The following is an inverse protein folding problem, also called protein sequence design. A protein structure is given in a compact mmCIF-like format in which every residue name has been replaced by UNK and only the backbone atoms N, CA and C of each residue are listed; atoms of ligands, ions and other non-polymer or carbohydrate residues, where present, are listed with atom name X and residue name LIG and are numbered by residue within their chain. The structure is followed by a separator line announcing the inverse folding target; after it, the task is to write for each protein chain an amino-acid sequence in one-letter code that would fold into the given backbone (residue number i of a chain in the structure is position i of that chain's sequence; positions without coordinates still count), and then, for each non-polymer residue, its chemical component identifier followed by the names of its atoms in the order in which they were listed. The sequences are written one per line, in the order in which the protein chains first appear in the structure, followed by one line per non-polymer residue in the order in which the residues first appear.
data_IF_705891787545
#
_entry.id   IF_705891787545
#
_cell.length_a   1.000
_cell.length_b   1.000
_cell.length_c   1.000
_cell.angle_alpha   90.00
_cell.angle_beta   90.00
_cell.angle_gamma   90.00
#
_symmetry.space_group_name_H-M   'P 1'
#
loop_
_entity.id
_entity.type
_entity.pdbx_description
1 polymer ?
#
# COMPACT_ATOMS: atom_id res chain seq x y z
N UNK A 1 15.47 6.84 -4.96
CA UNK A 1 15.52 5.76 -6.12
C UNK A 1 16.03 4.71 -5.18
N UNK A 2 15.44 3.22 -5.26
CA UNK A 2 15.36 2.14 -4.37
C UNK A 2 15.84 0.94 -5.28
N UNK A 3 15.68 0.57 -6.80
CA UNK A 3 15.98 -0.38 -7.61
C UNK A 3 16.68 0.06 -8.45
N UNK A 4 17.05 1.09 -8.67
CA UNK A 4 18.34 1.78 -9.57
C UNK A 4 17.81 1.31 -11.41
N UNK A 5 16.64 2.23 -11.27
CA UNK A 5 15.74 1.84 -12.64
C UNK A 5 15.63 2.65 -13.44
N UNK A 6 15.67 2.49 -15.10
CA UNK A 6 14.94 3.42 -15.58
C UNK A 6 14.30 4.44 -15.79
N UNK A 7 13.29 5.08 -16.67
CA UNK A 7 12.04 5.43 -16.83
C UNK A 7 11.49 4.46 -18.03
N UNK A 8 9.38 3.67 -17.54
CA UNK A 8 9.60 2.94 -18.08
C UNK A 8 9.72 1.60 -17.73
N UNK A 9 10.53 1.09 -16.98
CA UNK A 9 10.99 0.04 -16.17
C UNK A 9 10.49 -0.55 -15.07
N UNK A 10 9.97 0.31 -14.51
CA UNK A 10 8.68 -0.20 -13.31
C UNK A 10 7.22 0.68 -13.74
N UNK A 11 6.52 -0.54 -13.76
CA UNK A 11 5.29 -0.14 -13.51
C UNK A 11 5.03 0.01 -11.73
N UNK A 12 4.46 1.30 -11.27
CA UNK A 12 4.66 2.07 -10.54
C UNK A 12 3.18 1.77 -9.59
N UNK A 13 2.51 1.39 -8.69
CA UNK A 13 0.83 2.19 -8.12
C UNK A 13 1.66 2.14 -6.99
N UNK A 14 1.68 3.84 -6.53
CA UNK A 14 2.10 4.42 -5.50
C UNK A 14 0.79 5.06 -4.67
N UNK A 15 -0.09 4.01 -3.44
CA UNK A 15 -0.53 4.65 -2.66
C UNK A 15 -0.71 5.27 -1.22
N UNK A 16 -0.94 5.34 -0.43
CA UNK A 16 -1.16 5.98 0.96
C UNK A 16 -1.41 4.63 2.07
N UNK A 17 -0.28 4.22 2.61
CA UNK A 17 -0.40 2.87 3.49
C UNK A 17 -0.14 1.67 2.67
N UNK A 18 -0.17 1.25 1.03
CA UNK A 18 0.55 0.41 -0.21
C UNK A 18 -1.15 -0.23 0.05
N UNK A 19 -2.12 0.27 0.47
CA UNK A 19 -3.44 -0.23 0.21
C UNK A 19 -3.71 -0.98 -0.66
N UNK A 20 -3.79 -2.43 -0.72
CA UNK A 20 -4.84 -3.59 -2.14
C UNK A 20 -5.92 -2.46 -2.66
N UNK A 21 -6.30 -1.45 -2.63
CA UNK A 21 -7.44 -0.76 -3.22
C UNK A 21 -8.14 -1.39 -4.62
N UNK A 22 -9.09 -1.60 -4.79
CA UNK A 22 -9.69 -2.18 -6.13
C UNK A 22 -8.89 -1.33 -7.57
N UNK A 23 -8.92 -0.38 -7.46
CA UNK A 23 -7.95 0.74 -8.42
C UNK A 23 -6.37 0.06 -8.74
N UNK A 24 -5.83 -0.20 -7.32
CA UNK A 24 -4.35 -0.28 -7.29
C UNK A 24 -3.97 -2.03 -7.82
N UNK A 25 -5.47 -2.66 -7.55
CA UNK A 25 -5.27 -4.27 -8.00
C UNK A 25 -5.87 -4.42 -9.31
N UNK A 26 -6.42 -3.91 -9.76
CA UNK A 26 -6.58 -3.98 -11.12
C UNK A 26 -5.39 -3.20 -11.96
N UNK A 27 -4.34 -2.09 -11.70
CA UNK A 27 -3.19 -1.44 -12.17
C UNK A 27 -2.24 -2.66 -11.62
N UNK A 28 -2.55 -3.32 -10.75
CA UNK A 28 -0.90 -4.50 -10.99
C UNK A 28 -1.70 -5.83 -12.01
N UNK A 29 -2.93 -6.26 -11.87
CA UNK A 29 -3.65 -7.28 -12.79
C UNK A 29 -3.17 -7.13 -14.47
N UNK A 30 -3.19 -5.61 -14.75
CA UNK A 30 -3.11 -4.92 -16.33
C UNK A 30 -1.08 -4.89 -16.32
N UNK A 31 -0.54 -4.67 -15.28
CA UNK A 31 0.48 -4.93 -15.06
C UNK A 31 1.09 -6.19 -15.42
N UNK A 32 0.56 -7.47 -14.99
CA UNK A 32 1.54 -8.78 -15.29
C UNK A 32 0.33 -9.10 -16.65
N UNK A 33 -1.05 -9.04 -16.61
CA UNK A 33 -1.68 -9.21 -17.87
C UNK A 33 -1.60 -9.11 -19.32
N UNK A 34 -0.91 -7.53 -19.44
CA UNK A 34 -1.04 -6.79 -20.87
C UNK A 34 0.29 -6.67 -20.72
N UNK A 35 1.02 -6.01 -19.97
CA UNK A 35 1.85 -5.17 -19.74
C UNK A 35 3.81 -6.11 -19.75
N UNK A 36 3.11 -8.22 -19.12
CA UNK A 36 3.96 -8.58 -19.28
C UNK A 36 4.61 -8.76 -17.95
N UNK A 37 4.90 -7.93 -17.01
CA UNK A 37 5.68 -7.94 -15.49
C UNK A 37 5.52 -9.22 -14.97
N UNK A 38 6.45 -9.89 -14.73
CA UNK A 38 6.84 -11.11 -14.00
C UNK A 38 7.01 -10.65 -12.24
N UNK A 39 7.23 -9.43 -11.72
CA UNK A 39 7.07 -9.94 -10.57
C UNK A 39 6.48 -8.54 -9.97
N UNK A 40 5.47 -8.66 -8.79
CA UNK A 40 5.09 -7.77 -8.50
C UNK A 40 5.85 -7.74 -6.57
N UNK A 41 6.27 -6.66 -6.59
CA UNK A 41 6.63 -6.29 -5.01
C UNK A 41 6.29 -5.38 -4.06
N UNK A 42 5.58 -5.58 -3.07
CA UNK A 42 4.92 -4.81 -2.18
C UNK A 42 5.92 -3.97 -1.00
N UNK A 43 6.56 -3.10 -1.18
CA UNK A 43 7.91 -2.30 -1.10
C UNK A 43 7.00 -1.03 0.46
N UNK A 44 7.06 -1.48 1.74
CA UNK A 44 6.99 -0.92 2.75
C UNK A 44 7.83 0.10 3.15
N UNK A 45 7.89 0.93 4.15
CA UNK A 45 9.05 1.89 4.66
C UNK A 45 8.33 2.15 5.98
N UNK A 46 9.87 1.96 6.94
CA UNK A 46 9.65 2.06 8.40
C UNK A 46 8.86 3.90 8.32
N UNK A 47 8.17 3.89 9.81
CA UNK A 47 7.70 5.01 9.91
C UNK A 47 6.78 5.74 8.74
N UNK A 48 5.65 4.44 8.94
CA UNK A 48 4.98 5.31 7.55
C UNK A 48 3.72 5.72 7.96
N UNK A 49 3.23 7.05 8.08
CA UNK A 49 1.94 7.85 8.30
C UNK A 49 0.69 7.41 8.46
N UNK A 50 0.23 6.93 7.53
CA UNK A 50 -0.92 6.07 7.38
C UNK A 50 -0.69 4.49 8.16
N UNK A 51 0.20 3.82 8.57
CA UNK A 51 0.45 3.19 9.26
C UNK A 51 -0.01 3.52 11.23
N UNK A 52 1.06 4.23 11.03
CA UNK A 52 0.89 4.97 12.18
C UNK A 52 -0.45 5.43 12.64
N UNK A 53 -1.35 6.36 11.67
CA UNK A 53 -2.86 6.85 12.30
C UNK A 53 -3.91 5.53 12.22
N UNK A 54 -3.53 4.51 11.75
CA UNK A 54 -4.25 3.25 11.64
C UNK A 54 -4.36 3.03 13.22
N UNK A 55 -2.82 2.83 13.94
CA UNK A 55 -2.60 2.43 15.28
C UNK A 55 -3.02 3.42 16.06
N UNK A 56 -2.81 4.65 15.90
CA UNK A 56 -4.16 5.48 16.95
C UNK A 56 -5.14 5.63 17.12
N UNK A 57 -5.95 5.59 15.87
CA UNK A 57 -7.29 5.17 15.85
C UNK A 57 -8.03 6.85 16.08
N UNK A 58 -7.38 7.28 16.10
CA UNK A 58 -7.70 8.76 16.40
C UNK A 58 -8.65 9.19 15.04
N UNK A 59 -9.63 10.91 15.27
CA UNK A 59 -10.33 11.07 14.00
C UNK A 59 -9.69 11.71 13.06
N UNK A 60 -9.66 11.29 11.90
CA UNK A 60 -9.01 11.68 11.06
C UNK A 60 -9.90 12.82 10.01
N UNK A 61 -8.85 13.77 9.32
CA UNK A 61 -9.63 14.58 8.50
C UNK A 61 -10.35 14.46 7.12
N UNK A 62 -11.05 14.59 6.27
CA UNK A 62 -11.71 14.25 4.96
C UNK A 62 -11.68 12.84 4.46
N UNK A 63 -11.18 12.47 3.71
CA UNK A 63 -11.08 10.79 3.37
C UNK A 63 -9.56 10.21 3.65
N UNK A 64 -9.23 10.59 4.66
CA UNK A 64 -8.00 10.22 5.34
C UNK A 64 -8.56 8.55 5.68
N UNK A 65 -9.67 8.68 6.38
CA UNK A 65 -10.05 7.23 6.95
C UNK A 65 -10.42 6.31 6.26
N UNK A 66 -10.52 6.00 4.47
CA UNK A 66 -10.78 5.15 3.61
C UNK A 66 -9.95 4.03 3.67
N UNK A 67 -8.43 4.85 3.67
CA UNK A 67 -7.31 3.69 3.61
C UNK A 67 -6.83 3.11 4.91
N UNK A 68 -7.19 4.33 5.90
CA UNK A 68 -6.99 3.57 7.56
C UNK A 68 -7.42 2.62 7.47
N UNK A 69 -9.19 2.86 8.04
CA UNK A 69 -9.85 1.59 7.74
C UNK A 69 -9.37 0.51 6.88
N UNK A 70 -8.64 0.43 5.74
CA UNK A 70 -8.16 -0.76 5.55
C UNK A 70 -7.16 -1.50 5.79
N UNK A 71 -6.30 -0.59 6.97
CA UNK A 71 -5.19 -0.97 7.35
C UNK A 71 -5.26 -1.75 8.84
N UNK A 72 -6.83 -1.28 9.24
CA UNK A 72 -6.99 -1.51 10.26
C UNK A 72 -6.89 -3.34 10.82
N UNK A 73 -7.44 -3.94 10.21
CA UNK A 73 -7.20 -5.34 10.49
C UNK A 73 -5.96 -6.21 10.35
N UNK A 74 -5.14 -5.48 9.79
CA UNK A 74 -3.83 -5.72 9.60
C UNK A 74 -2.84 -5.52 11.14
N UNK A 75 -3.65 -3.97 12.04
CA UNK A 75 -3.22 -4.08 13.20
C UNK A 75 -3.57 -4.69 14.11
N UNK A 76 -4.61 -5.37 14.13
CA UNK A 76 -4.91 -6.11 15.22
C UNK A 76 -4.66 -7.17 14.78
N UNK A 77 -4.60 -7.86 13.83
CA UNK A 77 -3.63 -8.92 13.61
C UNK A 77 -3.23 -9.17 14.33
N UNK A 78 -1.94 -8.03 14.75
CA UNK A 78 -0.05 -8.25 15.60
C UNK A 78 -0.66 -7.58 17.08
N UNK A 79 -1.68 -6.89 17.09
CA UNK A 79 -1.57 -6.52 18.58
C UNK A 79 -1.79 -7.43 19.70
N UNK A 80 -2.04 -8.76 19.36
CA UNK A 80 -2.01 -9.86 20.31
C UNK A 80 -0.84 -10.64 20.69
N UNK A 81 -0.52 -10.44 19.52
CA UNK A 81 0.95 -11.63 18.84
C UNK A 81 2.35 -11.10 19.77
N UNK A 82 2.40 -10.65 21.16
CA UNK A 82 3.30 -10.23 21.79
C UNK A 82 2.71 -10.53 23.18
#
# INVERSE_FOLDING_TARGET
IVFDQGLGDLFVVRVAGNVASQTAIGSLEFSTAVLGSQLIIVLGHSRCGAVSAAIAGEPLPGRIGVFVEEIKPAVERVRFKT
#
